data_IF_212724446726
#
_entry.id   IF_212724446726
#
_cell.length_a   1.000
_cell.length_b   1.000
_cell.length_c   1.000
_cell.angle_alpha   90.00
_cell.angle_beta   90.00
_cell.angle_gamma   90.00
#
_symmetry.space_group_name_H-M   'P 1'
#
loop_
_entity.id
_entity.type
_entity.pdbx_description
1 polymer ?
#
# COMPACT_ATOMS: atom_id res chain seq x y z
N UNK A 1 14.99 -4.11 18.48
CA UNK A 1 14.41 -3.34 18.05
C UNK A 1 13.20 -3.59 17.22
N UNK A 2 11.94 -2.11 17.75
CA UNK A 2 10.66 -2.42 16.63
C UNK A 2 11.40 -2.31 15.70
N UNK A 3 10.33 -3.18 14.45
CA UNK A 3 10.71 -2.60 13.16
C UNK A 3 9.90 -1.84 12.33
N UNK A 4 10.45 -1.04 11.80
CA UNK A 4 9.89 0.35 11.23
C UNK A 4 9.29 0.25 9.96
N UNK A 5 8.22 0.64 9.56
CA UNK A 5 7.91 0.32 8.41
C UNK A 5 8.90 0.61 6.94
N UNK A 6 9.69 1.88 7.01
CA UNK A 6 9.84 1.84 6.20
C UNK A 6 11.63 0.88 6.18
N UNK A 7 11.69 -0.31 6.96
CA UNK A 7 12.69 -1.31 6.57
C UNK A 7 11.83 -2.74 5.99
N UNK A 8 10.21 -2.38 5.35
CA UNK A 8 9.53 -3.33 5.27
C UNK A 8 9.36 -3.52 3.09
N UNK A 9 9.35 -4.54 2.60
CA UNK A 9 9.78 -4.59 1.57
C UNK A 9 9.24 -3.48 0.52
N UNK A 10 9.62 -2.85 -0.14
CA UNK A 10 9.03 -1.87 -1.52
C UNK A 10 8.44 -0.73 -0.47
N UNK A 11 8.91 -0.38 0.75
CA UNK A 11 8.35 0.61 1.39
C UNK A 11 9.88 1.03 1.57
N UNK A 12 9.92 2.86 2.16
CA UNK A 12 11.16 3.24 2.21
C UNK A 12 10.35 4.67 3.34
N UNK A 13 11.73 5.88 4.08
CA UNK A 13 11.34 6.69 4.42
C UNK A 13 9.90 7.45 3.98
N UNK A 14 9.97 7.74 2.96
CA UNK A 14 8.41 8.55 2.17
C UNK A 14 7.75 8.24 2.39
N UNK A 15 7.43 6.63 2.26
CA UNK A 15 5.70 5.92 1.95
C UNK A 15 5.60 5.80 4.01
N UNK A 16 7.10 5.73 4.88
CA UNK A 16 6.49 5.80 6.13
C UNK A 16 6.22 7.10 6.73
N UNK A 17 6.77 8.39 5.66
CA UNK A 17 6.65 9.82 6.77
C UNK A 17 4.61 9.97 5.76
N UNK A 18 4.56 9.30 4.45
CA UNK A 18 3.37 9.47 4.38
C UNK A 18 1.80 8.75 5.23
N UNK A 19 2.51 7.78 5.52
CA UNK A 19 1.49 6.75 6.39
C UNK A 19 1.29 7.64 7.58
N UNK A 20 2.50 8.15 8.41
CA UNK A 20 2.41 8.76 9.53
C UNK A 20 1.36 10.04 9.37
N UNK A 21 1.48 10.87 8.12
CA UNK A 21 -0.09 11.67 8.18
C UNK A 21 -1.02 11.07 7.74
N UNK A 22 -1.05 9.64 7.54
CA UNK A 22 -2.56 9.13 6.97
C UNK A 22 -3.33 8.82 8.77
N UNK A 23 -2.03 8.29 9.78
CA UNK A 23 -2.12 7.77 11.20
C UNK A 23 -1.45 6.72 11.50
N UNK A 24 -0.82 6.14 10.29
CA UNK A 24 -0.60 4.73 10.49
C UNK A 24 1.11 5.09 10.97
N UNK A 25 1.32 4.97 12.13
CA UNK A 25 2.67 4.81 12.73
C UNK A 25 3.23 3.43 13.19
N UNK A 26 2.94 2.82 12.75
CA UNK A 26 3.66 1.02 13.54
C UNK A 26 3.68 0.16 12.19
N UNK A 27 4.46 -0.74 12.22
CA UNK A 27 3.92 -1.96 11.27
C UNK A 27 2.56 -2.38 11.58
N UNK A 28 2.55 -2.52 13.02
CA UNK A 28 1.07 -3.31 13.51
C UNK A 28 -0.05 -2.58 13.26
N UNK A 29 0.08 -1.11 13.21
CA UNK A 29 -0.97 -0.36 12.19
C UNK A 29 -1.20 -0.97 10.99
N UNK A 30 -0.31 -0.62 10.23
CA UNK A 30 0.30 -0.73 8.81
C UNK A 30 -0.51 -2.30 8.71
N UNK A 31 -0.19 -3.29 9.27
CA UNK A 31 -0.69 -4.55 9.24
C UNK A 31 -2.16 -4.91 9.27
N UNK A 32 -2.55 -4.52 10.20
CA UNK A 32 -4.20 -4.26 10.65
C UNK A 32 -5.06 -3.59 9.76
N UNK A 33 -4.77 -2.62 9.06
CA UNK A 33 -5.85 -1.71 8.39
C UNK A 33 -6.15 -3.00 7.00
N UNK A 34 -6.58 -2.60 6.39
CA UNK A 34 -7.60 -2.87 5.32
C UNK A 34 -6.43 -2.46 3.97
N UNK A 35 -5.85 -2.98 3.15
CA UNK A 35 -4.58 -2.79 2.27
C UNK A 35 -5.50 -2.22 1.24
N UNK A 36 -6.89 -2.01 0.88
CA UNK A 36 -7.82 -1.41 0.03
C UNK A 36 -8.12 0.04 0.75
N UNK A 37 -8.38 -0.07 1.51
CA UNK A 37 -8.77 1.10 2.69
C UNK A 37 -7.35 2.05 2.41
N UNK A 38 -6.14 1.30 3.15
CA UNK A 38 -5.16 2.21 3.29
C UNK A 38 -4.82 3.12 1.54
N UNK A 39 -4.85 2.14 0.22
CA UNK A 39 -4.52 2.57 -0.80
C UNK A 39 -5.40 3.87 -0.79
N UNK A 40 -6.73 3.65 -0.48
CA UNK A 40 -7.82 4.61 -0.52
C UNK A 40 -7.18 6.00 -0.10
N UNK A 41 -7.30 5.66 1.24
CA UNK A 41 -6.76 7.26 2.20
C UNK A 41 -5.39 7.87 1.24
N UNK A 42 -4.67 6.64 0.73
CA UNK A 42 -3.14 7.43 0.08
C UNK A 42 -3.66 7.93 -1.29
N UNK A 43 -4.34 7.55 -2.07
CA UNK A 43 -5.07 8.28 -3.18
C UNK A 43 -5.57 9.72 -3.14
N UNK A 44 -6.22 9.68 -1.91
CA UNK A 44 -7.00 10.65 -1.45
C UNK A 44 -6.19 11.55 -1.08
N UNK A 45 -4.65 11.47 -0.19
CA UNK A 45 -3.78 12.18 0.10
C UNK A 45 -2.98 13.16 -0.56
N UNK A 46 -2.19 12.11 -1.31
CA UNK A 46 -1.24 12.08 -2.24
C UNK A 46 -1.48 12.39 -3.84
N UNK A 47 -1.33 12.91 -3.99
CA UNK A 47 -1.56 13.15 -6.01
C UNK A 47 -0.70 12.35 -6.77
N UNK A 48 -1.46 11.57 -7.63
CA UNK A 48 -0.52 10.55 -8.32
C UNK A 48 -0.31 8.82 -7.89
N UNK A 49 -0.87 8.79 -6.73
CA UNK A 49 -0.79 7.70 -6.36
C UNK A 49 -1.62 6.82 -7.43
N UNK A 50 -1.05 5.66 -7.53
CA UNK A 50 -1.13 4.70 -8.82
C UNK A 50 -0.85 3.55 -8.64
N UNK A 51 -1.39 1.91 -9.43
CA UNK A 51 -1.04 0.77 -8.76
C UNK A 51 0.27 0.56 -8.38
N UNK A 52 0.97 0.90 -8.80
CA UNK A 52 2.65 0.44 -7.94
C UNK A 52 2.37 0.62 -6.22
N UNK A 53 1.42 2.00 -5.66
CA UNK A 53 1.53 2.06 -4.52
C UNK A 53 0.47 0.82 -3.82
N UNK A 54 -0.26 0.42 -4.32
CA UNK A 54 -0.91 -1.23 -3.61
C UNK A 54 -0.63 -2.56 -3.91
N UNK A 55 0.72 -2.07 -4.63
CA UNK A 55 1.72 -3.68 -4.98
C UNK A 55 2.47 -3.36 -3.69
N UNK A 56 3.30 -2.07 -3.64
CA UNK A 56 4.22 -1.91 -2.84
C UNK A 56 3.70 -2.48 -1.10
N UNK A 57 1.86 -1.91 -1.03
CA UNK A 57 1.55 -2.46 -0.10
C UNK A 57 1.24 -3.49 0.36
N UNK A 58 1.00 -4.70 -0.59
CA UNK A 58 0.43 -5.76 -0.45
C UNK A 58 2.33 -6.50 -0.28
N UNK A 59 2.92 -6.26 -1.29
CA UNK A 59 4.46 -6.74 -1.30
C UNK A 59 5.22 -6.43 0.26
N UNK A 60 4.87 -5.17 1.09
CA UNK A 60 5.59 -5.40 1.94
C UNK A 60 4.53 -5.87 3.28
N UNK A 61 3.23 -6.08 3.18
CA UNK A 61 2.71 -7.26 4.22
C UNK A 61 3.12 -9.11 3.70
N UNK A 62 3.19 -9.12 2.91
CA UNK A 62 3.28 -10.55 2.32
C UNK A 62 5.17 -11.40 2.06
N UNK A 63 5.78 -10.16 2.53
CA UNK A 63 7.19 -9.91 2.55
C UNK A 63 7.68 -10.51 1.07
N UNK A 64 7.18 -10.09 0.26
CA UNK A 64 7.05 -10.24 -1.62
C UNK A 64 7.55 -8.97 -2.25
N UNK A 65 8.01 -8.85 -3.28
CA UNK A 65 8.66 -7.98 -4.11
C UNK A 65 7.95 -7.46 -5.18
N UNK A 66 7.15 -6.00 -4.63
CA UNK A 66 6.20 -5.84 -5.59
C UNK A 66 5.80 -6.16 -7.01
N UNK A 67 6.39 -6.30 -7.53
CA UNK A 67 6.43 -6.81 -9.31
C UNK A 67 6.04 -8.13 -9.16
N UNK A 68 6.13 -9.08 -8.12
CA UNK A 68 5.64 -10.32 -8.22
C UNK A 68 3.76 -10.34 -7.88
N UNK A 69 3.42 -9.65 -7.39
CA UNK A 69 1.91 -8.89 -6.88
C UNK A 69 1.44 -8.26 -8.36
N UNK A 70 1.74 -7.22 -9.14
CA UNK A 70 2.07 -6.61 -10.03
C UNK A 70 1.59 -7.65 -11.03
N UNK A 71 2.27 -8.94 -11.44
CA UNK A 71 2.66 -9.56 -12.38
C UNK A 71 1.51 -11.30 -11.95
N UNK A 72 0.95 -11.62 -11.01
CA UNK A 72 0.24 -12.25 -10.43
C UNK A 72 -0.84 -11.81 -9.93
N UNK A 73 -1.51 -10.65 -9.49
CA UNK A 73 -2.77 -10.27 -8.80
C UNK A 73 -3.31 -8.93 -9.42
N UNK A 74 -2.88 -8.22 -10.63
CA UNK A 74 -2.69 -7.07 -11.06
C UNK A 74 -4.34 -6.92 -11.29
N UNK A 75 -5.07 -8.45 -11.85
CA UNK A 75 -6.48 -8.17 -12.56
C UNK A 75 -7.37 -8.39 -11.01
N UNK A 76 -7.27 -8.83 -10.35
CA UNK A 76 -7.98 -8.95 -9.15
C UNK A 76 -7.95 -7.55 -8.12
N UNK A 77 -7.03 -7.03 -8.11
CA UNK A 77 -6.36 -5.63 -7.55
C UNK A 77 -7.40 -5.10 -8.20
N UNK A 78 -7.12 -4.83 -9.51
CA UNK A 78 -8.10 -3.89 -10.67
C UNK A 78 -9.46 -4.04 -10.30
N UNK A 79 -9.82 -5.07 -10.58
CA UNK A 79 -11.44 -5.23 -10.07
C UNK A 79 -11.68 -4.76 -8.86
N UNK A 80 -11.03 -4.77 -7.41
CA UNK A 80 -11.01 -4.76 -6.41
C UNK A 80 -11.34 -3.22 -6.13
N UNK A 81 -10.41 -2.56 -6.51
CA UNK A 81 -10.39 -1.04 -6.45
C UNK A 81 -11.79 -0.47 -7.29
N UNK A 82 -12.08 -1.30 -8.56
CA UNK A 82 -12.90 -0.54 -9.80
C UNK A 82 -14.70 -0.82 -8.86
N UNK A 83 -14.64 -1.70 -7.84
CA UNK A 83 -16.13 -2.07 -7.39
C UNK A 83 -16.05 -0.77 -6.22
N UNK A 84 -14.77 -0.87 -5.87
CA UNK A 84 -15.04 0.50 -5.04
C UNK A 84 -14.45 1.73 -5.42
N UNK A 85 -15.00 2.24 -6.99
CA UNK A 85 -14.81 3.43 -7.43
C UNK A 85 -13.28 4.19 -7.47
N UNK A 86 -12.19 3.42 -6.86
CA UNK A 86 -11.38 3.97 -6.81
C UNK A 86 -10.23 3.50 -7.61
N UNK A 87 -10.55 2.60 -9.19
CA UNK A 87 -9.45 2.07 -10.08
C UNK A 87 -9.02 3.37 -10.45
N UNK A 88 -7.38 3.97 -10.74
CA UNK A 88 -6.69 4.69 -10.98
C UNK A 88 -6.88 4.62 -13.17
N UNK A 89 -7.42 5.19 -13.07
CA UNK A 89 -7.54 6.15 -14.87
C UNK A 89 -5.94 6.44 -15.48
#
# INVERSE_FOLDING_TARGET
>A
MQQRISDLPGLGPKSEAVFAELGINSVDEFMTIDPYELYRRLKTAVKGTGLNSIYAIFGARENVHWLEISRTRKTEILLRLDDMGIAPR
#
